data_IF_141465189873
#
_entry.id   IF_141465189873
#
_cell.length_a   1.000
_cell.length_b   1.000
_cell.length_c   1.000
_cell.angle_alpha   90.00
_cell.angle_beta   90.00
_cell.angle_gamma   90.00
#
_symmetry.space_group_name_H-M   'P 1'
#
loop_
_entity.id
_entity.type
_entity.pdbx_description
1 polymer ?
#
# COMPACT_ATOMS: atom_id res chain seq x y z
N UNK A 1 7.92 -27.11 1.33
CA UNK A 1 6.98 -26.60 1.59
C UNK A 1 6.10 -26.13 1.10
N UNK A 2 6.37 -26.21 1.10
CA UNK A 2 5.70 -25.47 0.27
C UNK A 2 5.76 -24.39 1.31
N UNK A 3 5.08 -24.54 0.99
CA UNK A 3 4.36 -23.98 1.11
C UNK A 3 4.08 -23.22 1.50
N UNK A 4 4.05 -23.18 1.62
CA UNK A 4 3.28 -23.21 1.13
C UNK A 4 2.93 -22.05 1.02
N UNK A 5 2.38 -22.03 0.18
CA UNK A 5 2.28 -21.28 -0.38
C UNK A 5 1.33 -21.74 -0.61
N UNK A 6 0.91 -22.31 -0.36
CA UNK A 6 0.54 -22.22 -0.67
C UNK A 6 -0.16 -22.29 -1.73
N UNK A 7 0.15 -22.29 -1.48
CA UNK A 7 -0.72 -22.67 -2.46
C UNK A 7 -1.87 -22.55 -2.51
N UNK A 8 -3.10 -22.28 -2.73
CA UNK A 8 -4.08 -22.02 -2.32
C UNK A 8 -4.40 -21.04 -3.09
N UNK A 9 -3.27 -20.60 -3.60
CA UNK A 9 -4.22 -18.79 -3.50
C UNK A 9 -3.99 -18.95 -5.78
N UNK A 10 -3.47 -20.32 -5.42
CA UNK A 10 -3.72 -20.93 -7.22
C UNK A 10 -3.64 -19.67 -7.99
N UNK A 11 -2.79 -18.56 -7.64
CA UNK A 11 -2.82 -17.32 -8.53
C UNK A 11 -3.63 -16.63 -9.15
N UNK A 12 -4.83 -16.63 -8.38
CA UNK A 12 -5.95 -15.82 -9.04
C UNK A 12 -6.22 -15.00 -8.73
N UNK A 13 -5.60 -14.26 -7.16
CA UNK A 13 -6.41 -12.89 -6.42
C UNK A 13 -5.31 -12.70 -6.17
N UNK A 14 -4.23 -12.45 -7.05
CA UNK A 14 -2.78 -11.31 -6.85
C UNK A 14 -3.08 -10.48 -7.68
N UNK A 15 -2.50 -9.45 -6.57
CA UNK A 15 -2.94 -8.04 -6.39
C UNK A 15 -1.76 -7.68 -7.41
N UNK A 16 -1.37 -6.69 -7.85
CA UNK A 16 -0.28 -6.10 -8.36
C UNK A 16 0.94 -6.20 -7.83
N UNK A 17 0.87 -5.39 -6.46
CA UNK A 17 1.88 -5.25 -5.75
C UNK A 17 2.39 -6.72 -4.76
N UNK A 18 1.56 -8.03 -5.08
CA UNK A 18 2.06 -9.14 -4.91
C UNK A 18 2.48 -9.56 -5.99
N UNK A 19 1.93 -9.18 -7.16
CA UNK A 19 2.84 -9.66 -8.31
C UNK A 19 4.14 -9.34 -8.62
N UNK A 20 4.83 -7.85 -8.17
CA UNK A 20 5.58 -7.35 -8.46
C UNK A 20 6.93 -7.61 -7.23
N UNK A 21 6.44 -8.05 -5.98
CA UNK A 21 7.34 -8.39 -5.26
C UNK A 21 7.67 -9.98 -5.49
N UNK A 22 6.52 -11.02 -6.45
CA UNK A 22 7.11 -11.86 -6.83
C UNK A 22 8.06 -11.66 -7.61
N UNK A 23 7.70 -11.25 -9.03
CA UNK A 23 8.77 -10.75 -10.37
C UNK A 23 10.41 -10.72 -9.73
N UNK A 24 10.17 -9.66 -8.78
CA UNK A 24 11.16 -9.17 -8.20
C UNK A 24 12.22 -10.07 -7.39
N UNK A 25 11.74 -10.91 -6.87
CA UNK A 25 12.09 -11.72 -5.36
C UNK A 25 12.72 -10.64 -4.66
N UNK A 26 12.32 -9.36 -4.72
CA UNK A 26 12.91 -8.84 -3.11
C UNK A 26 12.20 -8.38 -2.42
N UNK A 27 12.48 -8.88 -0.69
CA UNK A 27 11.24 -8.63 -0.03
C UNK A 27 10.96 -7.18 0.60
N UNK A 28 9.93 -7.25 0.58
CA UNK A 28 9.13 -6.06 1.24
C UNK A 28 10.05 -5.30 1.94
N UNK A 29 9.86 -4.19 2.14
CA UNK A 29 11.03 -3.51 3.46
C UNK A 29 9.88 -2.54 4.04
N UNK A 30 9.34 -2.14 5.58
CA UNK A 30 8.78 -1.46 6.12
C UNK A 30 10.01 -0.09 5.90
N UNK A 31 8.98 1.10 5.37
CA UNK A 31 10.00 2.46 5.29
C UNK A 31 9.79 3.12 6.42
N UNK A 32 8.12 2.96 7.17
CA UNK A 32 7.78 3.73 8.22
C UNK A 32 6.68 3.27 8.61
N UNK A 33 6.21 3.35 9.72
CA UNK A 33 4.88 3.04 10.42
C UNK A 33 4.67 4.36 11.38
N UNK A 34 3.34 3.73 11.80
CA UNK A 34 2.73 4.60 12.87
C UNK A 34 1.14 4.60 13.11
N UNK A 35 0.49 4.98 14.00
CA UNK A 35 -0.64 5.21 14.00
C UNK A 35 -1.64 6.25 14.47
N UNK A 36 -2.34 6.74 13.76
CA UNK A 36 -2.84 8.47 13.94
C UNK A 36 -4.69 8.29 14.41
N UNK A 37 -5.10 9.04 15.19
CA UNK A 37 -6.13 8.61 15.71
C UNK A 37 -6.71 7.77 15.75
N UNK A 38 -5.81 6.03 16.30
CA UNK A 38 -6.30 4.92 16.40
C UNK A 38 -6.34 4.52 15.02
N UNK A 39 -5.78 4.26 14.11
CA UNK A 39 -5.71 3.80 12.82
C UNK A 39 -4.39 3.73 12.55
N UNK A 40 -3.43 2.25 12.63
CA UNK A 40 -2.63 2.01 11.98
C UNK A 40 -2.20 2.39 10.52
N UNK A 41 -1.02 2.87 10.20
CA UNK A 41 -0.65 2.81 8.88
C UNK A 41 0.65 2.29 8.69
N UNK A 42 1.10 2.39 7.33
CA UNK A 42 2.65 1.77 7.11
C UNK A 42 2.87 2.12 5.86
N UNK A 43 3.87 2.32 5.60
CA UNK A 43 4.73 2.86 3.91
C UNK A 43 5.80 1.27 4.09
N UNK A 44 6.09 0.86 3.02
CA UNK A 44 6.46 -0.38 2.22
C UNK A 44 7.05 0.04 1.23
N UNK A 45 8.92 -0.61 0.61
CA UNK A 45 9.05 -0.49 -0.11
C UNK A 45 8.96 -2.20 -0.85
N UNK A 46 8.71 -2.12 -1.81
CA UNK A 46 8.55 -3.28 -2.94
C UNK A 46 9.31 -3.59 -3.45
N UNK A 47 10.60 -2.68 -3.56
CA UNK A 47 11.89 -3.08 -4.29
C UNK A 47 11.63 -2.37 -5.86
N UNK A 48 10.57 -2.10 -6.12
CA UNK A 48 10.66 -0.92 -7.83
C UNK A 48 10.38 0.24 -7.21
N UNK A 49 9.19 0.57 -5.95
CA UNK A 49 8.24 1.53 -5.56
C UNK A 49 7.60 1.39 -4.32
N UNK A 50 7.67 2.40 -3.83
CA UNK A 50 7.18 2.44 -2.20
C UNK A 50 5.64 2.30 -2.62
N UNK A 51 4.73 1.79 -1.51
CA UNK A 51 3.35 1.32 -1.48
C UNK A 51 2.92 1.93 -0.01
N UNK A 52 1.68 2.84 -0.14
CA UNK A 52 1.16 3.55 1.23
C UNK A 52 0.18 2.31 1.80
N UNK A 53 -0.18 2.18 2.81
CA UNK A 53 -1.54 1.34 3.39
C UNK A 53 -1.79 2.31 4.84
N UNK A 54 -3.47 1.84 5.06
CA UNK A 54 -4.22 2.21 6.21
C UNK A 54 -4.66 0.65 6.68
N UNK A 55 -4.82 0.86 8.09
CA UNK A 55 -5.22 -0.71 8.51
C UNK A 55 -7.07 -0.28 8.91
N UNK A 56 -7.75 -0.34 8.74
CA UNK A 56 -9.09 0.37 8.84
C UNK A 56 -9.79 -0.66 9.94
N UNK A 57 -9.31 -1.98 10.26
CA UNK A 57 -9.99 -2.73 11.11
C UNK A 57 -10.50 -1.77 12.03
N UNK A 58 -9.96 -1.06 13.10
CA UNK A 58 -10.02 -0.65 14.22
C UNK A 58 -11.08 0.44 14.21
N UNK A 59 -11.83 0.40 12.91
CA UNK A 59 -13.36 1.28 12.77
C UNK A 59 -14.52 0.36 12.51
N UNK A 60 -13.95 -0.56 12.43
CA UNK A 60 -15.09 -1.53 12.74
C UNK A 60 -16.29 -1.25 11.67
N UNK A 61 -15.73 -0.64 10.41
CA UNK A 61 -16.45 -0.33 9.00
C UNK A 61 -16.87 -1.36 8.40
N UNK A 62 -18.04 -1.98 7.79
CA UNK A 62 -18.45 -3.27 7.02
C UNK A 62 -18.12 -2.52 5.20
N UNK A 63 -18.94 -1.20 5.36
CA UNK A 63 -18.43 -0.69 3.69
C UNK A 63 -17.63 0.03 4.12
N UNK A 64 -16.72 0.76 3.01
CA UNK A 64 -16.17 1.73 2.59
C UNK A 64 -16.30 1.98 0.78
N UNK A 65 -16.36 3.07 0.42
CA UNK A 65 -16.65 3.51 -0.80
C UNK A 65 -15.48 3.79 -0.94
N UNK A 66 -14.27 3.21 -1.73
CA UNK A 66 -12.97 3.14 -2.16
C UNK A 66 -12.58 4.53 -3.12
N UNK A 67 -13.13 4.50 -3.98
CA UNK A 67 -13.78 6.00 -4.94
C UNK A 67 -14.03 7.17 -4.53
N UNK A 68 -14.24 7.24 -2.82
CA UNK A 68 -14.11 8.47 -2.14
C UNK A 68 -12.88 8.93 -1.34
N UNK A 69 -12.23 7.83 -1.52
CA UNK A 69 -11.07 8.53 -1.34
C UNK A 69 -10.32 8.69 -1.72
N UNK A 70 -9.45 10.14 -1.55
CA UNK A 70 -8.47 10.88 -2.31
C UNK A 70 -7.08 10.41 -2.10
N UNK A 71 -6.55 9.49 -2.84
CA UNK A 71 -5.32 9.54 -2.41
C UNK A 71 -4.75 9.33 -4.11
N UNK A 72 -2.79 9.08 -3.70
CA UNK A 72 -2.12 9.07 -5.01
C UNK A 72 -2.31 8.01 -5.60
N UNK A 73 -3.39 8.23 -7.13
CA UNK A 73 -3.50 7.12 -7.80
C UNK A 73 -4.61 6.14 -7.48
N UNK A 74 -5.29 6.78 -6.54
CA UNK A 74 -6.62 6.00 -5.74
C UNK A 74 -5.93 4.71 -5.40
N UNK A 75 -7.06 4.09 -4.65
CA UNK A 75 -7.21 2.82 -3.56
C UNK A 75 -6.42 1.78 -4.38
N UNK A 76 -5.75 1.17 -4.91
CA UNK A 76 -5.33 -0.24 -5.85
C UNK A 76 -5.18 -1.53 -4.24
N UNK A 77 -5.20 -1.82 -3.43
CA UNK A 77 -4.98 -2.60 -2.61
C UNK A 77 -5.96 -2.68 -0.98
N UNK A 78 -6.83 -3.98 -1.28
CA UNK A 78 -7.88 -4.16 -0.26
C UNK A 78 -7.72 -5.47 0.18
N UNK A 79 -7.00 -5.74 1.31
CA UNK A 79 -6.99 -7.13 1.65
C UNK A 79 -6.81 -6.71 3.29
N UNK A 80 -6.83 -8.54 4.12
CA UNK A 80 -7.20 -8.64 5.75
C UNK A 80 -5.13 -9.10 5.57
N UNK A 81 -4.85 -9.01 5.09
CA UNK A 81 -3.47 -9.20 4.82
C UNK A 81 -2.14 -8.08 4.46
N UNK A 82 -1.24 -7.77 4.80
CA UNK A 82 -0.65 -6.93 4.32
C UNK A 82 1.16 -7.50 4.95
N UNK A 83 2.41 -7.51 3.90
CA UNK A 83 3.58 -8.23 4.20
C UNK A 83 4.08 -6.85 4.67
N UNK A 84 5.17 -7.67 5.61
CA UNK A 84 5.74 -7.32 7.00
C UNK A 84 4.95 -7.09 8.47
N UNK A 85 3.41 -7.77 8.30
CA UNK A 85 2.72 -7.29 9.53
C UNK A 85 2.08 -8.68 9.42
N UNK A 86 2.76 -9.28 10.56
CA UNK A 86 2.18 -10.40 11.30
C UNK A 86 0.64 -10.86 12.08
N UNK A 87 -0.22 -9.85 11.64
CA UNK A 87 -1.80 -9.93 12.19
C UNK A 87 -2.44 -9.62 10.73
N UNK A 88 -3.73 -10.30 11.04
CA UNK A 88 -5.21 -9.95 10.27
C UNK A 88 -5.71 -8.54 10.47
N UNK A 89 -5.67 -7.80 9.37
CA UNK A 89 -6.48 -6.60 9.69
C UNK A 89 -7.35 -5.99 8.63
N UNK A 90 -7.48 -5.10 8.17
CA UNK A 90 -8.52 -4.59 6.92
C UNK A 90 -7.70 -3.54 6.16
N UNK A 91 -6.43 -4.08 5.27
CA UNK A 91 -5.90 -2.85 4.76
C UNK A 91 -6.72 -2.81 3.53
N UNK A 92 -6.34 -1.03 3.61
CA UNK A 92 -6.28 -0.43 1.91
C UNK A 92 -5.13 0.65 1.85
N UNK A 93 -4.89 0.37 0.77
CA UNK A 93 -3.43 0.99 0.57
C UNK A 93 -3.27 1.17 -1.20
N UNK A 94 -2.68 2.39 -1.95
CA UNK A 94 -2.06 2.60 -3.05
C UNK A 94 -1.09 2.81 -3.45
N UNK A 95 -0.41 3.07 -4.23
CA UNK A 95 1.13 2.93 -4.73
C UNK A 95 1.65 3.92 -5.31
N UNK A 96 3.07 4.02 -5.42
CA UNK A 96 3.49 5.06 -5.92
C UNK A 96 4.31 4.92 -7.53
N UNK A 97 3.83 4.53 -8.14
CA UNK A 97 4.18 3.68 -9.50
C UNK A 97 3.65 4.30 -10.66
N UNK A 98 2.99 5.48 -10.83
CA UNK A 98 2.12 5.68 -11.51
C UNK A 98 3.13 6.49 -12.75
N UNK A 99 2.56 6.79 -13.68
CA UNK A 99 3.42 7.00 -14.69
C UNK A 99 4.32 8.55 -14.79
N UNK A 100 3.93 9.44 -13.79
CA UNK A 100 4.91 10.59 -13.57
C UNK A 100 5.75 10.29 -12.16
N UNK A 101 5.91 9.17 -11.55
CA UNK A 101 6.40 8.41 -10.74
C UNK A 101 8.31 8.16 -10.84
N UNK A 102 8.92 8.51 -10.07
CA UNK A 102 10.27 7.86 -10.41
C UNK A 102 10.30 6.28 -10.34
N UNK A 103 10.50 5.71 -10.89
CA UNK A 103 11.04 3.86 -10.40
C UNK A 103 12.72 3.65 -10.46
N UNK A 104 12.86 3.21 -9.22
CA UNK A 104 14.58 2.73 -9.00
C UNK A 104 14.85 1.44 -10.11
N UNK A 105 13.42 0.82 -10.77
CA UNK A 105 14.17 -0.11 -11.38
C UNK A 105 14.26 -0.02 -13.24
N UNK A 106 13.45 1.21 -13.47
CA UNK A 106 13.59 1.89 -14.40
C UNK A 106 13.99 3.05 -14.74
N UNK A 107 15.36 3.56 -14.16
CA UNK A 107 15.82 4.78 -14.31
C UNK A 107 16.14 5.43 -15.68
N UNK A 108 16.58 4.86 -16.52
CA UNK A 108 16.51 5.22 -17.69
C UNK A 108 15.19 5.61 -18.66
N UNK A 109 14.18 5.52 -17.94
CA UNK A 109 12.88 6.01 -18.32
C UNK A 109 12.67 7.02 -17.34
N UNK A 110 13.52 7.70 -16.93
CA UNK A 110 13.60 9.26 -15.88
C UNK A 110 14.18 10.17 -16.37
N UNK A 111 12.75 11.10 -17.56
CA UNK A 111 13.39 11.84 -18.40
C UNK A 111 13.45 13.64 -17.19
N UNK A 112 13.90 13.21 -15.92
CA UNK A 112 13.96 14.43 -15.38
C UNK A 112 12.48 14.81 -15.07
N UNK A 113 12.10 14.65 -15.32
CA UNK A 113 10.49 14.58 -15.28
C UNK A 113 9.43 13.85 -13.75
N UNK A 114 9.87 12.91 -13.02
CA UNK A 114 9.66 12.44 -12.61
C UNK A 114 10.02 12.27 -10.81
N UNK A 115 8.43 12.75 -10.28
CA UNK A 115 8.63 12.89 -8.87
C UNK A 115 9.00 11.94 -7.62
N UNK A 116 10.18 12.00 -7.00
CA UNK A 116 10.38 11.00 -6.20
C UNK A 116 9.87 11.64 -4.79
N UNK A 117 8.91 10.42 -4.71
CA UNK A 117 8.64 10.62 -3.36
C UNK A 117 9.56 10.22 -2.20
N UNK A 118 9.20 11.47 -1.15
CA UNK A 118 10.20 11.14 0.16
C UNK A 118 9.05 10.17 1.30
N UNK A 119 9.66 9.40 1.98
CA UNK A 119 9.05 9.35 3.09
C UNK A 119 8.15 9.71 3.48
N UNK A 120 8.11 10.74 4.35
CA UNK A 120 7.64 11.93 4.92
C UNK A 120 6.52 12.36 4.51
N UNK A 121 6.44 12.24 2.78
CA UNK A 121 5.37 13.01 2.14
C UNK A 121 4.33 11.44 1.98
N UNK A 122 4.67 10.29 1.94
CA UNK A 122 3.54 9.07 2.09
C UNK A 122 3.17 9.10 3.22
N UNK A 123 3.97 9.37 4.40
CA UNK A 123 3.35 9.51 5.92
C UNK A 123 2.41 10.49 5.80
N UNK A 124 2.25 11.64 5.23
CA UNK A 124 1.64 13.05 5.46
C UNK A 124 -0.14 12.38 4.69
N UNK A 125 0.33 11.90 3.46
CA UNK A 125 -0.37 11.02 2.43
C UNK A 125 -1.56 9.90 3.29
N UNK A 126 -0.54 9.07 4.57
CA UNK A 126 -1.55 8.27 5.25
C UNK A 126 -2.28 9.12 5.98
N UNK A 127 -2.24 10.23 6.61
CA UNK A 127 -2.68 10.70 7.82
C UNK A 127 -4.15 11.48 6.82
N UNK A 128 -3.97 11.92 5.84
CA UNK A 128 -4.74 12.63 5.50
C UNK A 128 -5.77 11.73 5.14
N UNK A 129 -5.29 10.59 4.30
CA UNK A 129 -6.35 9.43 4.00
C UNK A 129 -7.14 8.78 5.42
N UNK A 130 -6.46 8.77 6.48
CA UNK A 130 -7.10 8.52 7.69
C UNK A 130 -8.35 9.26 8.28
N UNK A 131 -7.84 11.00 7.99
CA UNK A 131 -8.88 11.95 8.30
C UNK A 131 -9.65 11.59 7.73
N UNK A 132 -9.92 11.19 6.13
CA UNK A 132 -10.67 11.44 5.07
C UNK A 132 -11.81 9.90 5.61
N UNK A 133 -11.67 9.03 5.84
CA UNK A 133 -11.98 7.58 6.11
C UNK A 133 -13.15 8.27 7.50
N UNK A 134 -12.41 8.43 8.57
CA UNK A 134 -12.78 9.19 9.79
C UNK A 134 -13.80 10.23 9.79
N UNK A 135 -13.54 10.93 8.75
CA UNK A 135 -14.91 12.23 7.95
C UNK A 135 -15.97 10.92 7.83
N UNK A 136 -15.66 10.27 7.02
CA UNK A 136 -17.19 9.17 6.17
C UNK A 136 -17.86 8.42 6.97
N UNK A 137 -17.05 8.08 8.79
CA UNK A 137 -17.87 7.51 9.38
C UNK A 137 -18.57 8.40 10.30
N UNK A 138 -19.93 7.66 9.82
CA UNK A 138 -20.88 8.53 10.75
C UNK A 138 -22.15 7.73 11.27
#
# INVERSE_FOLDING_TARGET
>A
MTSPGQPGREGDNMNMQEMIYQENRIPPVRLADGVYRGVPFYVLSLGTHPCAYVDIAPLGLHEINERDIDCHGGITYHHDYLATVDHEGNFLGWDYAHYMDYSGSLPFLDFGNSKRWTTAEMVAECVAVIGQILGMRR
#
